data_IF_944717783237
#
_entry.id   IF_944717783237
#
_cell.length_a   1.000
_cell.length_b   1.000
_cell.length_c   1.000
_cell.angle_alpha   90.00
_cell.angle_beta   90.00
_cell.angle_gamma   90.00
#
_symmetry.space_group_name_H-M   'P 1'
#
loop_
_entity.id
_entity.type
_entity.pdbx_description
1 polymer ?
#
# COMPACT_ATOMS: atom_id res chain seq x y z
N UNK A 1 8.76 -2.40 -26.79
CA UNK A 1 7.98 -1.31 -25.75
C UNK A 1 8.00 -2.22 -24.66
N UNK A 2 8.46 -2.63 -23.21
CA UNK A 2 8.25 -2.58 -22.25
C UNK A 2 7.01 -2.46 -21.75
N UNK A 3 6.44 -3.45 -21.14
CA UNK A 3 5.02 -2.75 -20.56
C UNK A 3 5.51 -3.42 -18.89
N UNK A 4 4.78 -2.36 -17.99
CA UNK A 4 5.06 -2.36 -16.40
C UNK A 4 3.59 -3.38 -15.91
N UNK A 5 4.35 -4.17 -15.74
CA UNK A 5 3.02 -5.31 -14.58
C UNK A 5 2.92 -4.73 -13.30
N UNK A 6 2.17 -4.44 -13.15
CA UNK A 6 1.81 -3.70 -11.62
C UNK A 6 0.47 -5.04 -11.01
N UNK A 7 1.48 -6.14 -9.77
CA UNK A 7 -0.17 -7.09 -9.20
C UNK A 7 0.22 -6.00 -7.52
N UNK A 8 -1.54 -6.44 -7.53
CA UNK A 8 -2.03 -6.03 -6.18
C UNK A 8 -2.03 -7.47 -5.63
N UNK A 9 -0.98 -6.76 -4.16
CA UNK A 9 -0.62 -7.99 -3.40
C UNK A 9 -1.23 -7.93 -1.66
N UNK A 10 -1.35 -8.82 -1.09
CA UNK A 10 -1.67 -8.68 0.26
C UNK A 10 -0.93 -9.29 0.82
N UNK A 11 0.32 -9.54 0.52
CA UNK A 11 1.08 -10.38 1.66
C UNK A 11 2.50 -10.01 1.50
N UNK A 12 3.33 -10.58 2.10
CA UNK A 12 5.24 -10.92 1.70
C UNK A 12 5.13 -11.72 0.66
N UNK A 13 4.32 -12.69 0.77
CA UNK A 13 4.27 -14.21 -0.06
C UNK A 13 3.94 -13.98 -1.66
N UNK A 14 3.04 -12.87 -1.54
CA UNK A 14 2.64 -12.65 -2.96
C UNK A 14 3.59 -11.58 -3.65
N UNK A 15 4.62 -10.81 -2.80
CA UNK A 15 4.89 -9.86 -3.51
C UNK A 15 6.38 -10.52 -3.71
N UNK A 16 6.78 -11.49 -3.38
CA UNK A 16 7.71 -12.66 -3.52
C UNK A 16 7.74 -13.31 -5.22
N UNK A 17 6.29 -14.13 -4.85
CA UNK A 17 5.94 -14.54 -6.20
C UNK A 17 5.37 -13.40 -7.58
N UNK A 18 5.19 -12.19 -7.05
CA UNK A 18 5.49 -11.75 -7.96
C UNK A 18 6.24 -11.12 -8.81
N UNK A 19 7.37 -10.73 -7.97
CA UNK A 19 8.76 -10.78 -8.45
C UNK A 19 9.24 -11.81 -9.13
N UNK A 20 9.43 -12.62 -8.83
CA UNK A 20 9.73 -14.37 -9.64
C UNK A 20 9.67 -14.29 -10.93
N UNK A 21 7.57 -14.00 -10.90
CA UNK A 21 7.00 -14.12 -12.07
C UNK A 21 7.13 -12.48 -12.60
N UNK A 22 8.27 -11.99 -12.27
CA UNK A 22 8.71 -10.60 -13.24
C UNK A 22 8.07 -9.23 -13.48
N UNK A 23 7.10 -9.36 -12.50
CA UNK A 23 6.48 -8.01 -11.91
C UNK A 23 7.93 -6.64 -11.63
N UNK A 24 7.53 -5.95 -11.68
CA UNK A 24 8.45 -4.26 -11.59
C UNK A 24 7.47 -4.00 -10.44
N UNK A 25 6.75 -3.55 -10.14
CA UNK A 25 5.89 -2.90 -9.46
C UNK A 25 4.51 -3.64 -8.69
N UNK A 26 4.55 -3.40 -7.14
CA UNK A 26 3.44 -4.16 -7.01
C UNK A 26 2.70 -2.90 -6.10
N UNK A 27 1.30 -3.27 -6.00
CA UNK A 27 0.46 -2.42 -4.66
C UNK A 27 0.13 -3.34 -3.69
N UNK A 28 1.00 -2.90 -2.53
CA UNK A 28 1.17 -3.85 -1.45
C UNK A 28 -0.11 -3.09 -0.56
N UNK A 29 -0.68 -4.35 0.09
CA UNK A 29 -1.98 -3.88 0.97
C UNK A 29 -2.28 -5.14 2.05
N UNK A 30 -2.91 -4.77 3.01
CA UNK A 30 -3.30 -6.02 4.01
C UNK A 30 -4.80 -6.65 3.12
N UNK A 31 -5.67 -7.38 3.98
CA UNK A 31 -6.64 -7.73 3.78
C UNK A 31 -7.60 -7.43 2.93
N UNK A 32 -6.51 -8.35 1.82
CA UNK A 32 -7.57 -7.81 0.32
C UNK A 32 -8.63 -8.09 0.16
N UNK A 33 -9.57 -9.36 1.34
CA UNK A 33 -10.83 -9.74 1.49
C UNK A 33 -11.82 -8.50 2.11
N UNK A 34 -11.17 -7.15 2.15
CA UNK A 34 -12.20 -6.19 2.24
C UNK A 34 -11.72 -5.10 1.23
N UNK A 35 -11.20 -5.07 0.14
CA UNK A 35 -10.53 -4.43 -0.63
C UNK A 35 -9.60 -4.01 -0.39
N UNK A 36 -8.45 -4.51 0.32
CA UNK A 36 -7.66 -3.58 0.79
C UNK A 36 -6.95 -2.33 1.50
N UNK A 37 -6.27 -3.00 2.98
CA UNK A 37 -6.10 -1.74 3.76
C UNK A 37 -4.51 -1.58 3.53
N UNK A 38 -4.34 -0.82 4.82
CA UNK A 38 -2.92 0.14 4.72
C UNK A 38 -2.48 -1.44 5.05
N UNK A 39 -1.23 -1.98 4.57
CA UNK A 39 -0.20 -3.02 5.11
C UNK A 39 0.87 -2.61 6.58
N UNK A 40 1.25 -3.63 7.39
CA UNK A 40 2.37 -3.20 7.75
C UNK A 40 2.96 -2.94 7.61
N UNK A 41 3.74 -2.18 8.49
CA UNK A 41 5.64 -1.49 8.43
C UNK A 41 6.59 -2.24 8.07
N UNK A 42 6.37 -3.76 9.05
CA UNK A 42 7.60 -4.79 8.50
C UNK A 42 7.22 -5.66 7.83
N UNK A 43 6.00 -5.38 7.16
CA UNK A 43 5.32 -6.57 5.92
C UNK A 43 6.67 -5.39 4.42
N UNK A 44 6.28 -3.91 4.87
CA UNK A 44 6.50 -3.23 3.41
C UNK A 44 8.15 -2.98 3.47
N UNK A 45 8.60 -3.22 4.66
CA UNK A 45 10.42 -3.42 4.71
C UNK A 45 10.80 -4.54 4.40
N UNK A 46 10.51 -5.55 4.64
CA UNK A 46 10.86 -6.87 4.06
C UNK A 46 10.71 -6.84 2.46
N UNK A 47 9.78 -6.39 2.02
CA UNK A 47 9.64 -6.71 0.74
C UNK A 47 10.41 -5.70 -0.19
N UNK A 48 10.88 -4.54 0.65
CA UNK A 48 11.73 -3.06 -0.04
C UNK A 48 13.01 -4.02 0.21
N UNK A 49 13.46 -5.31 1.43
CA UNK A 49 14.95 -5.69 0.97
C UNK A 49 15.15 -6.45 0.50
N UNK A 50 14.10 -7.46 0.36
CA UNK A 50 13.97 -8.99 0.08
C UNK A 50 14.35 -8.79 -1.55
N UNK A 51 13.34 -7.94 -2.88
CA UNK A 51 13.09 -8.01 -4.18
C UNK A 51 13.48 -6.08 -4.48
N UNK A 52 13.49 -6.19 -5.53
CA UNK A 52 13.92 -4.88 -5.95
C UNK A 52 12.41 -3.71 -6.84
N UNK A 53 11.57 -4.57 -6.30
CA UNK A 53 9.86 -4.25 -6.93
C UNK A 53 10.25 -2.52 -5.90
N UNK A 54 9.42 -1.89 -7.28
CA UNK A 54 8.77 -0.67 -6.99
C UNK A 54 7.10 -1.04 -6.15
N UNK A 55 7.33 -0.34 -5.02
CA UNK A 55 5.82 -0.61 -3.99
C UNK A 55 5.12 0.65 -4.00
N UNK A 56 3.41 0.27 -4.00
CA UNK A 56 2.69 1.84 -3.66
C UNK A 56 2.24 0.94 -2.88
N UNK A 57 2.38 1.54 -1.46
CA UNK A 57 1.23 0.82 -0.54
C UNK A 57 0.04 1.73 -0.54
N UNK A 58 -0.91 0.71 0.12
CA UNK A 58 -2.24 1.29 0.29
C UNK A 58 -2.21 1.92 1.93
N UNK A 59 -3.53 3.15 1.27
CA UNK A 59 -3.21 3.78 2.50
C UNK A 59 -5.01 4.63 2.87
N UNK A 60 -5.40 2.88 3.72
CA UNK A 60 -6.59 2.59 3.50
C UNK A 60 -6.75 2.40 5.49
N UNK A 61 -7.34 3.54 6.53
CA UNK A 61 -7.52 3.17 7.71
C UNK A 61 -7.84 1.85 8.16
N UNK A 62 -9.24 1.54 7.52
CA UNK A 62 -10.51 0.60 7.89
C UNK A 62 -11.25 0.13 6.32
N UNK A 63 -12.16 -0.61 6.55
CA UNK A 63 -12.78 -1.49 6.18
C UNK A 63 -13.92 -0.54 6.42
N UNK A 64 -15.31 -0.47 5.42
CA UNK A 64 -16.30 0.65 5.35
C UNK A 64 -16.27 2.19 5.04
N UNK A 65 -16.38 1.90 4.00
CA UNK A 65 -16.56 3.34 2.81
C UNK A 65 -15.00 4.02 3.39
N UNK A 66 -15.56 4.88 2.40
CA UNK A 66 -14.27 6.24 1.84
C UNK A 66 -14.34 7.64 2.52
N UNK A 67 -15.46 7.58 3.70
CA UNK A 67 -15.81 8.83 4.21
C UNK A 67 -14.86 8.67 5.47
N UNK A 68 -13.76 9.70 5.50
CA UNK A 68 -13.28 9.59 6.67
C UNK A 68 -13.19 10.64 7.69
N UNK A 69 -13.26 10.45 9.47
CA UNK A 69 -13.29 11.67 10.20
C UNK A 69 -11.85 12.36 9.71
N UNK A 70 -12.10 13.45 10.39
CA UNK A 70 -10.85 14.47 10.19
C UNK A 70 -9.62 13.70 11.28
N UNK A 71 -9.90 12.84 12.27
CA UNK A 71 -8.76 11.83 12.93
C UNK A 71 -8.51 11.18 11.96
N UNK A 72 -8.96 10.28 11.77
CA UNK A 72 -8.54 9.08 10.25
C UNK A 72 -7.66 10.19 9.63
N UNK A 73 -8.06 10.88 8.81
CA UNK A 73 -7.62 11.68 7.91
C UNK A 73 -6.23 11.66 8.15
N UNK A 74 -5.86 12.37 9.32
CA UNK A 74 -4.29 12.71 9.93
C UNK A 74 -3.76 11.49 10.01
N UNK A 75 -4.13 10.46 10.83
CA UNK A 75 -4.03 8.83 10.62
C UNK A 75 -3.52 9.02 9.38
N UNK A 76 -4.01 8.67 8.17
CA UNK A 76 -3.78 8.12 6.87
C UNK A 76 -2.57 9.15 6.75
N UNK A 77 -2.61 10.30 7.07
CA UNK A 77 -1.13 11.22 6.26
C UNK A 77 -0.05 10.95 7.29
N UNK A 78 -0.06 10.49 8.43
CA UNK A 78 1.11 10.13 8.87
C UNK A 78 1.85 8.43 8.77
N UNK A 79 0.77 7.68 8.45
CA UNK A 79 0.90 6.39 7.48
C UNK A 79 1.43 6.76 6.90
N UNK A 80 0.76 7.68 5.47
CA UNK A 80 1.74 7.98 4.09
C UNK A 80 3.17 8.48 4.32
N UNK A 81 3.17 9.59 5.34
CA UNK A 81 4.70 9.61 5.75
C UNK A 81 5.73 9.06 6.23
N UNK A 82 5.45 8.03 6.85
CA UNK A 82 5.76 6.73 8.10
C UNK A 82 6.44 5.91 6.36
N UNK A 83 5.74 4.94 5.36
CA UNK A 83 5.35 4.15 4.56
C UNK A 83 6.50 5.09 3.71
N UNK A 84 6.49 6.24 3.20
CA UNK A 84 7.33 7.00 2.47
C UNK A 84 8.95 6.61 2.94
N UNK A 85 9.43 7.23 4.01
CA UNK A 85 10.14 6.83 5.33
C UNK A 85 11.03 5.89 5.27
N UNK A 86 10.13 4.59 5.25
CA UNK A 86 10.37 3.40 5.18
C UNK A 86 10.51 2.41 3.64
N UNK A 87 10.36 2.74 2.33
CA UNK A 87 11.24 2.48 1.80
C UNK A 87 9.91 2.36 0.08
N UNK A 88 8.55 2.70 0.43
CA UNK A 88 7.24 2.71 -0.01
C UNK A 88 7.78 3.79 -1.33
N UNK A 89 7.50 3.51 -2.95
CA UNK A 89 8.23 4.58 -3.35
C UNK A 89 6.75 5.21 -3.89
N UNK A 90 5.33 4.78 -3.60
CA UNK A 90 4.25 5.67 -3.66
C UNK A 90 3.36 5.50 -2.51
N UNK A 91 2.20 6.02 -2.49
CA UNK A 91 1.10 5.86 -1.53
C UNK A 91 -0.30 6.34 -2.35
N UNK A 92 -0.94 5.15 -1.96
CA UNK A 92 -2.26 5.38 -3.02
C UNK A 92 -3.42 5.08 -1.89
N UNK A 93 -4.51 6.21 -2.45
CA UNK A 93 -5.53 6.19 -1.48
C UNK A 93 -6.64 6.28 -2.17
N UNK A 94 -7.91 6.08 -1.48
CA UNK A 94 -9.07 5.86 -3.08
C UNK A 94 -10.14 6.88 -2.20
N UNK A 95 -10.75 8.21 -2.83
CA UNK A 95 -12.00 8.97 -2.65
C UNK A 95 -11.18 9.46 -1.02
N UNK A 96 -9.90 10.37 -0.83
CA UNK A 96 -9.19 11.19 0.19
C UNK A 96 -10.07 11.86 0.32
N UNK A 97 -11.32 11.49 0.84
CA UNK A 97 -11.99 13.65 2.25
C UNK A 97 -12.06 13.21 3.07
N UNK A 98 -11.64 13.97 3.64
CA UNK A 98 -11.40 14.51 4.98
C UNK A 98 -13.02 15.34 5.10
N UNK A 99 -13.94 14.87 6.24
CA UNK A 99 -15.08 15.62 6.34
C UNK A 99 -14.79 16.82 6.99
N UNK A 100 -15.30 17.74 6.00
CA UNK A 100 -15.43 19.29 6.31
C UNK A 100 -16.17 19.12 8.03
N UNK A 101 -16.56 19.63 9.02
CA UNK A 101 -17.21 19.62 9.96
C UNK A 101 -16.95 21.43 10.53
#
# INVERSE_FOLDING_TARGET
MERMIEVCCGSYEDCIAADKGGAKRVELNSALSVGGLTPTLATLKRVKRDTDLKVICMDRPRAAGFAYSFSEFETMMEDAEVMLENGADAVSYTHLRAHET
#
